data_IF_417617128410
#
_entry.id   IF_417617128410
#
_cell.length_a   1.000
_cell.length_b   1.000
_cell.length_c   1.000
_cell.angle_alpha   90.00
_cell.angle_beta   90.00
_cell.angle_gamma   90.00
#
_symmetry.space_group_name_H-M   'P 1'
#
loop_
_entity.id
_entity.type
_entity.pdbx_description
1 polymer ?
#
# COMPACT_ATOMS: atom_id res chain seq x y z
N UNK A 1 33.99 -14.71 0.17
CA UNK A 1 34.47 -14.14 -0.51
C UNK A 1 33.11 -14.02 -1.98
N UNK A 2 33.05 -15.43 -1.74
CA UNK A 2 32.34 -15.64 -3.34
C UNK A 2 31.00 -15.30 -3.85
N UNK A 3 30.28 -14.38 -2.61
CA UNK A 3 28.46 -13.91 -2.98
C UNK A 3 28.70 -12.29 -3.36
N UNK A 4 29.80 -11.11 -2.85
CA UNK A 4 29.87 -10.12 -3.64
C UNK A 4 29.63 -10.28 -5.07
N UNK A 5 30.27 -10.98 -5.65
CA UNK A 5 29.94 -11.11 -7.81
C UNK A 5 29.05 -11.03 -7.83
N UNK A 6 27.77 -11.75 -7.28
CA UNK A 6 26.54 -12.29 -8.03
C UNK A 6 25.62 -10.83 -8.09
N UNK A 7 25.45 -9.90 -6.58
CA UNK A 7 25.22 -8.99 -6.68
C UNK A 7 25.29 -7.63 -7.53
N UNK A 8 27.04 -7.55 -7.96
CA UNK A 8 27.52 -6.77 -9.03
C UNK A 8 27.13 -7.12 -10.21
N UNK A 9 27.49 -7.85 -10.61
CA UNK A 9 26.99 -8.56 -11.90
C UNK A 9 25.69 -8.31 -12.11
N UNK A 10 24.60 -8.59 -11.25
CA UNK A 10 23.20 -8.56 -11.70
C UNK A 10 22.93 -6.76 -11.48
N UNK A 11 23.42 -6.34 -10.95
CA UNK A 11 23.48 -4.94 -11.01
C UNK A 11 24.13 -4.27 -12.33
N UNK A 12 25.18 -4.88 -12.73
CA UNK A 12 25.66 -4.40 -14.08
C UNK A 12 24.70 -5.14 -15.47
N UNK A 13 24.25 -6.33 -15.25
CA UNK A 13 23.41 -6.79 -16.24
C UNK A 13 22.15 -6.25 -16.25
N UNK A 14 21.29 -5.29 -14.90
CA UNK A 14 20.11 -5.14 -15.09
C UNK A 14 20.47 -3.30 -15.80
N UNK A 15 21.57 -2.62 -15.30
CA UNK A 15 21.78 -1.24 -15.99
C UNK A 15 22.13 -1.85 -17.50
N UNK A 16 23.13 -2.68 -17.95
CA UNK A 16 23.20 -3.26 -18.95
C UNK A 16 21.45 -3.27 -20.09
N UNK A 17 20.54 -3.95 -19.75
CA UNK A 17 19.71 -4.31 -20.23
C UNK A 17 18.65 -3.00 -20.33
N UNK A 18 18.80 -2.04 -19.22
CA UNK A 18 17.99 -1.10 -19.44
C UNK A 18 18.59 0.20 -20.33
N UNK A 19 20.03 0.41 -20.40
CA UNK A 19 20.73 0.63 -21.27
C UNK A 19 20.21 -0.09 -22.94
N UNK A 20 19.95 -0.89 -23.20
CA UNK A 20 19.44 -1.33 -24.46
C UNK A 20 18.08 -0.84 -24.43
N UNK A 21 17.22 -0.95 -23.73
CA UNK A 21 15.46 -0.54 -24.09
C UNK A 21 15.97 1.41 -23.86
N UNK A 22 16.80 1.72 -23.04
CA UNK A 22 16.67 3.68 -23.29
C UNK A 22 17.26 3.51 -25.19
N UNK A 23 18.47 2.98 -25.33
CA UNK A 23 18.92 2.97 -26.80
C UNK A 23 17.99 2.70 -27.54
N UNK A 24 17.40 1.49 -27.39
CA UNK A 24 15.84 1.29 -28.50
C UNK A 24 14.80 2.10 -28.43
N UNK A 25 14.62 2.49 -27.67
CA UNK A 25 13.73 4.20 -27.90
C UNK A 25 14.32 5.23 -28.91
N UNK A 26 15.18 5.58 -28.20
CA UNK A 26 16.22 6.53 -29.41
C UNK A 26 16.53 5.83 -30.85
N UNK A 27 17.03 4.71 -30.84
CA UNK A 27 17.03 4.05 -32.23
C UNK A 27 15.70 3.83 -33.31
N UNK A 28 14.35 3.76 -32.65
CA UNK A 28 13.08 3.37 -33.35
C UNK A 28 12.65 4.80 -33.27
N UNK A 29 12.78 6.07 -32.95
CA UNK A 29 12.01 7.43 -32.52
C UNK A 29 11.26 7.30 -31.75
N UNK A 30 11.08 6.38 -31.37
CA UNK A 30 9.25 5.83 -30.08
C UNK A 30 8.41 5.69 -30.93
N UNK A 31 8.76 5.19 -32.37
CA UNK A 31 7.43 5.05 -33.10
C UNK A 31 7.09 3.44 -33.12
N UNK A 32 7.56 2.80 -31.98
CA UNK A 32 7.52 1.53 -32.18
C UNK A 32 5.98 1.30 -30.89
N UNK A 33 5.26 0.86 -31.37
CA UNK A 33 3.96 1.18 -30.28
C UNK A 33 4.15 0.12 -29.52
N UNK A 34 3.83 0.36 -28.08
CA UNK A 34 3.78 -0.44 -27.13
C UNK A 34 5.21 -1.24 -26.46
N UNK A 35 6.07 -0.64 -27.06
CA UNK A 35 7.88 -0.93 -27.04
C UNK A 35 7.96 -0.74 -25.64
N UNK A 36 7.67 0.58 -24.88
CA UNK A 36 7.38 0.61 -23.17
C UNK A 36 6.75 -0.62 -22.39
N UNK A 37 6.11 -0.79 -22.52
CA UNK A 37 4.69 -2.28 -22.06
C UNK A 37 5.85 -3.31 -22.25
N UNK A 38 5.93 -3.43 -23.06
CA UNK A 38 6.89 -4.82 -23.04
C UNK A 38 8.04 -4.70 -22.62
N UNK A 39 9.06 -3.53 -22.78
CA UNK A 39 10.12 -3.88 -22.14
C UNK A 39 10.10 -3.78 -20.41
N UNK A 40 8.77 -3.07 -20.03
CA UNK A 40 8.39 -2.98 -18.54
C UNK A 40 8.32 -4.78 -18.00
N UNK A 41 7.71 -5.45 -19.02
CA UNK A 41 7.26 -7.07 -18.81
C UNK A 41 8.33 -7.57 -18.46
N UNK A 42 9.41 -7.50 -19.48
CA UNK A 42 10.24 -7.94 -19.81
C UNK A 42 11.72 -7.87 -18.61
N UNK A 43 11.74 -6.47 -18.05
CA UNK A 43 12.23 -6.28 -17.08
C UNK A 43 12.35 -6.85 -15.82
N UNK A 44 10.43 -6.74 -15.67
CA UNK A 44 9.96 -7.47 -14.42
C UNK A 44 10.45 -8.97 -14.18
N UNK A 45 10.23 -9.87 -15.29
CA UNK A 45 10.63 -11.09 -15.63
C UNK A 45 11.95 -11.86 -15.53
N UNK A 46 12.88 -10.57 -16.02
CA UNK A 46 14.12 -10.87 -16.06
C UNK A 46 14.97 -10.32 -14.46
N UNK A 47 14.68 -9.32 -14.12
CA UNK A 47 14.94 -9.12 -12.58
C UNK A 47 14.59 -10.76 -11.51
N UNK A 48 12.84 -10.96 -11.25
CA UNK A 48 12.88 -12.12 -10.69
C UNK A 48 13.64 -13.35 -11.16
N UNK A 49 13.58 -13.48 -12.46
CA UNK A 49 14.68 -14.60 -12.66
C UNK A 49 16.05 -14.71 -11.93
N UNK A 50 16.69 -13.70 -11.90
CA UNK A 50 17.76 -13.41 -11.68
C UNK A 50 18.35 -13.22 -10.23
N UNK A 51 17.05 -12.78 -9.50
CA UNK A 51 17.31 -12.42 -7.74
C UNK A 51 16.29 -13.39 -6.77
N UNK A 52 16.61 -14.77 -6.89
CA UNK A 52 16.02 -15.87 -5.96
C UNK A 52 15.84 -14.92 -4.64
N UNK A 53 15.90 -13.79 -4.04
CA UNK A 53 15.84 -13.60 -2.73
C UNK A 53 14.03 -12.73 -2.95
N UNK A 54 13.52 -12.38 -4.08
CA UNK A 54 12.31 -11.98 -4.86
C UNK A 54 11.66 -12.82 -4.64
N UNK A 55 11.89 -14.04 -5.13
CA UNK A 55 10.75 -14.94 -5.45
C UNK A 55 9.44 -14.70 -4.34
N UNK A 56 8.50 -15.34 -5.35
CA UNK A 56 6.71 -15.55 -3.62
C UNK A 56 7.32 -16.11 -3.05
N UNK A 57 7.10 -16.24 -1.44
CA UNK A 57 6.70 -16.41 -0.48
C UNK A 57 5.77 -17.56 -0.72
N UNK A 58 5.46 -18.69 -1.15
CA UNK A 58 4.61 -19.53 -0.85
C UNK A 58 3.94 -20.49 0.53
N UNK A 59 4.80 -19.95 1.27
CA UNK A 59 4.31 -20.50 2.94
C UNK A 59 3.90 -19.15 3.49
N UNK A 60 4.53 -18.45 3.91
CA UNK A 60 4.07 -16.66 4.00
C UNK A 60 3.27 -16.00 3.28
N UNK A 61 1.83 -16.50 2.89
CA UNK A 61 1.41 -16.13 1.48
C UNK A 61 1.47 -14.42 1.88
N UNK A 62 0.80 -13.66 2.63
CA UNK A 62 0.52 -12.73 3.29
C UNK A 62 2.11 -12.07 4.20
N UNK A 63 2.78 -11.79 3.26
CA UNK A 63 4.07 -11.25 4.00
C UNK A 63 4.39 -10.01 3.16
N UNK A 64 5.74 -8.90 3.49
CA UNK A 64 6.01 -7.96 3.17
C UNK A 64 6.43 -7.73 1.66
N UNK A 65 7.66 -8.60 1.47
CA UNK A 65 7.64 -9.22 0.10
C UNK A 65 6.76 -9.74 -0.82
N UNK A 66 5.92 -10.37 -0.93
CA UNK A 66 5.07 -10.58 -1.50
C UNK A 66 4.33 -9.68 -1.97
N UNK A 67 3.79 -8.62 -0.98
CA UNK A 67 3.01 -7.58 -1.35
C UNK A 67 3.97 -6.39 -2.13
N UNK A 68 5.07 -6.28 -1.69
CA UNK A 68 5.78 -5.54 -2.63
C UNK A 68 5.93 -5.78 -4.26
N UNK A 69 6.03 -6.98 -3.92
CA UNK A 69 6.26 -7.87 -5.88
C UNK A 69 4.97 -7.75 -6.09
N UNK A 70 3.68 -7.79 -5.89
CA UNK A 70 2.44 -7.50 -6.18
C UNK A 70 2.14 -6.34 -6.29
N UNK A 71 2.46 -4.75 -6.28
CA UNK A 71 2.52 -3.47 -6.67
C UNK A 71 3.28 -3.66 -7.79
N UNK A 72 4.70 -4.27 -7.41
CA UNK A 72 5.35 -4.33 -9.20
C UNK A 72 4.80 -4.68 -9.87
N UNK A 73 4.60 -6.01 -9.90
CA UNK A 73 3.57 -7.28 -10.76
C UNK A 73 2.51 -5.96 -11.71
N UNK A 74 1.56 -5.51 -10.40
CA UNK A 74 0.36 -5.14 -11.26
C UNK A 74 0.62 -3.44 -12.10
N UNK A 75 2.13 -3.17 -11.89
CA UNK A 75 2.42 -2.09 -12.32
C UNK A 75 3.35 -1.86 -13.52
N UNK A 76 4.30 -2.88 -13.57
CA UNK A 76 5.68 -3.22 -14.59
C UNK A 76 4.62 -4.73 -15.49
N UNK A 77 3.57 -5.78 -15.03
CA UNK A 77 2.76 -6.70 -15.85
C UNK A 77 1.74 -6.27 -16.42
N UNK A 78 0.42 -6.00 -15.43
CA UNK A 78 -0.42 -5.80 -15.44
C UNK A 78 -1.10 -4.95 -16.46
N UNK A 79 -0.59 -3.45 -15.90
CA UNK A 79 -0.85 -2.32 -16.35
C UNK A 79 -0.37 -2.74 -18.24
N UNK A 80 0.72 -2.50 -17.98
CA UNK A 80 1.33 -3.02 -19.80
C UNK A 80 0.68 -3.87 -20.44
N UNK A 81 0.04 -4.75 -19.82
CA UNK A 81 -0.25 -5.95 -20.58
C UNK A 81 -2.16 -5.58 -20.48
N UNK A 82 -3.02 -4.68 -19.99
CA UNK A 82 -4.16 -3.78 -20.50
C UNK A 82 -3.59 -3.12 -21.05
N UNK A 83 -2.72 -2.38 -21.23
CA UNK A 83 -2.35 -1.12 -22.20
C UNK A 83 -2.46 -2.07 -23.99
N UNK A 84 -1.92 -3.19 -24.09
CA UNK A 84 -1.44 -3.77 -24.69
C UNK A 84 -2.65 -4.51 -25.71
N UNK A 85 -3.54 -4.84 -24.51
CA UNK A 85 -4.90 -5.64 -25.05
C UNK A 85 -6.12 -4.42 -25.15
N UNK A 86 -6.42 -3.06 -24.70
CA UNK A 86 -6.94 -2.62 -24.52
C UNK A 86 -6.88 -0.98 -24.81
N UNK A 87 -5.68 -0.88 -25.18
CA UNK A 87 -4.91 0.45 -25.26
C UNK A 87 -5.15 0.99 -23.80
N UNK A 88 -4.67 2.94 -24.05
CA UNK A 88 -4.76 3.40 -23.20
C UNK A 88 -5.79 4.25 -23.15
N UNK A 89 -6.50 3.99 -21.59
CA UNK A 89 -7.17 4.49 -21.27
C UNK A 89 -7.02 6.21 -20.05
N UNK A 90 -7.55 7.42 -21.06
CA UNK A 90 -6.63 8.68 -20.76
C UNK A 90 -7.56 9.29 -19.30
N UNK A 91 -8.93 8.76 -18.87
CA UNK A 91 -9.15 9.39 -17.59
C UNK A 91 -9.59 10.02 -17.65
N UNK A 92 -8.75 11.28 -17.10
CA UNK A 92 -8.73 12.88 -16.82
C UNK A 92 -7.49 13.53 -17.19
N UNK A 93 -6.72 12.88 -18.13
CA UNK A 93 -5.80 13.13 -19.09
C UNK A 93 -6.60 14.75 -20.22
N UNK A 94 -6.07 16.03 -20.13
CA UNK A 94 -6.17 16.62 -20.90
C UNK A 94 -6.20 16.58 -22.23
N UNK A 95 -4.77 16.22 -22.64
CA UNK A 95 -4.55 15.67 -23.99
C UNK A 95 -3.96 14.31 -23.85
N UNK A 96 -3.74 13.80 -25.29
CA UNK A 96 -2.66 12.28 -24.92
C UNK A 96 -1.92 12.22 -24.96
N UNK A 97 -1.15 11.65 -23.91
CA UNK A 97 0.60 11.97 -23.59
C UNK A 97 1.45 11.87 -24.87
N UNK A 98 2.54 11.85 -25.74
CA UNK A 98 3.40 11.94 -26.31
C UNK A 98 4.07 10.60 -26.56
N UNK A 99 4.29 9.43 -27.20
CA UNK A 99 5.09 8.48 -27.51
C UNK A 99 6.27 8.81 -26.26
N UNK A 100 7.08 10.03 -26.54
CA UNK A 100 8.43 10.44 -25.84
C UNK A 100 8.40 10.12 -24.37
N UNK A 101 7.15 11.06 -23.52
CA UNK A 101 6.74 10.97 -22.22
C UNK A 101 6.19 9.79 -22.03
N UNK A 102 5.49 9.31 -22.40
CA UNK A 102 4.91 7.40 -22.00
C UNK A 102 6.44 6.81 -21.56
N UNK A 103 7.36 6.95 -22.57
CA UNK A 103 8.41 5.78 -22.50
C UNK A 103 9.40 6.48 -21.76
N UNK A 104 9.72 7.92 -21.51
CA UNK A 104 10.02 8.39 -20.38
C UNK A 104 9.62 8.34 -18.80
N UNK A 105 8.50 7.92 -18.65
CA UNK A 105 7.51 7.56 -17.67
C UNK A 105 7.83 6.23 -17.07
N UNK A 106 7.30 5.13 -18.55
CA UNK A 106 8.11 3.92 -18.17
C UNK A 106 9.28 3.62 -17.61
N UNK A 107 10.48 4.20 -18.51
CA UNK A 107 11.63 4.73 -17.74
C UNK A 107 12.24 4.64 -16.58
N UNK A 108 11.43 5.50 -15.65
CA UNK A 108 11.11 6.08 -14.36
C UNK A 108 10.85 4.76 -13.95
N UNK A 109 9.38 3.81 -14.12
CA UNK A 109 9.33 2.62 -13.33
C UNK A 109 9.82 1.89 -13.33
N UNK A 110 10.19 1.78 -14.20
CA UNK A 110 11.98 0.27 -14.03
C UNK A 110 12.79 0.60 -13.84
N UNK A 111 13.44 2.22 -13.20
CA UNK A 111 14.46 2.21 -12.91
C UNK A 111 14.40 2.47 -11.10
N UNK A 112 12.88 2.21 -10.83
CA UNK A 112 12.86 2.56 -9.53
C UNK A 112 12.45 1.08 -9.04
N UNK A 113 11.87 -0.51 -10.07
CA UNK A 113 12.14 -1.30 -9.36
C UNK A 113 13.36 -2.38 -9.66
N UNK A 114 14.34 -1.65 -10.58
CA UNK A 114 15.70 -2.56 -10.97
C UNK A 114 16.67 -2.02 -9.21
N UNK A 115 16.31 -0.04 -9.07
CA UNK A 115 16.85 -0.16 -8.09
C UNK A 115 16.65 -0.66 -6.40
N UNK A 116 15.42 -0.94 -6.60
CA UNK A 116 14.79 -1.60 -5.52
C UNK A 116 15.36 -3.02 -4.96
N UNK A 117 15.66 -3.83 -6.37
CA UNK A 117 15.73 -4.85 -6.53
C UNK A 117 17.32 -5.01 -6.21
N UNK A 118 18.10 -4.05 -5.88
CA UNK A 118 19.18 -4.14 -6.03
C UNK A 118 19.48 -3.82 -4.61
N UNK A 119 18.28 -2.62 -3.99
CA UNK A 119 18.16 -2.62 -2.41
C UNK A 119 18.05 -3.40 -1.51
N UNK A 120 17.23 -4.68 -2.22
CA UNK A 120 16.43 -5.88 -1.82
C UNK A 120 18.26 -6.73 -1.43
N UNK A 121 18.48 -7.06 -2.45
CA UNK A 121 19.38 -7.93 -2.65
C UNK A 121 21.14 -7.99 -1.82
N UNK A 122 21.23 -6.41 -1.14
CA UNK A 122 22.22 -5.89 -0.37
C UNK A 122 22.63 -6.33 0.57
N UNK A 123 21.12 -7.53 1.26
CA UNK A 123 20.94 -8.09 2.48
C UNK A 123 21.14 -9.76 2.64
N UNK A 124 22.78 -10.19 2.62
CA UNK A 124 22.52 -11.28 2.42
C UNK A 124 21.71 -12.32 3.77
N UNK A 125 21.36 -13.37 3.04
CA UNK A 125 20.73 -14.27 3.88
C UNK A 125 21.63 -15.06 4.99
N UNK A 126 23.07 -15.08 4.44
CA UNK A 126 23.77 -15.82 5.14
C UNK A 126 24.00 -15.02 6.55
N UNK A 127 24.46 -13.88 6.46
CA UNK A 127 24.54 -13.00 7.69
C UNK A 127 23.23 -13.02 8.29
N UNK A 128 21.95 -12.68 7.84
CA UNK A 128 21.04 -12.96 8.02
C UNK A 128 20.82 -14.48 8.91
N UNK A 129 21.04 -15.95 8.99
CA UNK A 129 20.84 -17.12 9.84
C UNK A 129 22.04 -17.25 10.82
N UNK A 130 22.88 -16.01 11.36
CA UNK A 130 23.34 -15.51 12.37
C UNK A 130 22.76 -14.87 13.20
N UNK A 131 21.71 -14.36 13.12
CA UNK A 131 20.67 -13.82 13.91
C UNK A 131 19.77 -14.92 14.22
N UNK A 132 19.89 -15.59 14.72
CA UNK A 132 19.20 -17.33 15.68
C UNK A 132 17.89 -16.46 15.68
N UNK A 133 16.51 -17.17 15.21
CA UNK A 133 15.27 -16.73 16.29
C UNK A 133 16.12 -16.87 17.90
N UNK A 134 15.65 -15.41 18.51
CA UNK A 134 15.80 -15.48 19.90
C UNK A 134 14.72 -16.19 19.99
N UNK A 135 14.75 -17.80 20.91
CA UNK A 135 13.99 -18.12 20.91
C UNK A 135 12.76 -17.65 22.32
N UNK A 136 12.73 -16.28 22.45
CA UNK A 136 11.94 -15.28 23.37
C UNK A 136 10.48 -15.79 23.12
N UNK A 137 9.62 -15.99 24.05
CA UNK A 137 8.10 -16.15 23.42
C UNK A 137 7.86 -15.04 23.94
N UNK A 138 7.88 -13.98 22.63
CA UNK A 138 7.27 -12.42 23.31
C UNK A 138 5.78 -13.12 22.95
N UNK A 139 4.93 -12.48 24.07
CA UNK A 139 3.58 -12.56 24.02
C UNK A 139 3.15 -11.80 24.59
N UNK A 140 1.94 -10.79 23.80
CA UNK A 140 0.91 -10.11 25.00
C UNK A 140 0.19 -10.81 26.00
N UNK A 141 0.75 -10.69 27.70
CA UNK A 141 -0.04 -11.31 28.16
C UNK A 141 -1.68 -11.05 28.50
N UNK A 142 -2.16 -10.60 27.49
CA UNK A 142 -3.22 -10.05 28.34
C UNK A 142 -3.82 -9.30 26.44
N UNK A 143 -4.14 -9.82 25.89
CA UNK A 143 -5.04 -9.31 24.40
C UNK A 143 -6.17 -8.97 25.00
N UNK A 144 -7.12 -9.52 25.81
CA UNK A 144 -8.48 -9.01 26.03
C UNK A 144 -7.84 -8.06 26.84
N UNK A 145 -6.91 -7.74 27.98
CA UNK A 145 -7.35 -6.26 28.65
C UNK A 145 -6.62 -5.14 27.49
N UNK A 146 -5.95 -5.48 26.46
CA UNK A 146 -5.85 -4.50 25.37
C UNK A 146 -7.25 -4.34 24.75
N UNK A 147 -7.91 -5.29 24.36
CA UNK A 147 -9.03 -4.82 23.44
C UNK A 147 -10.06 -4.29 24.21
N UNK A 148 -10.34 -4.39 26.14
CA UNK A 148 -10.99 -3.90 26.93
C UNK A 148 -10.93 -3.14 27.29
N UNK A 149 -9.67 -2.34 26.78
CA UNK A 149 -8.90 -0.74 26.99
C UNK A 149 -9.42 0.40 25.72
N UNK A 150 -9.18 -0.63 24.67
CA UNK A 150 -9.53 -0.43 23.35
C UNK A 150 -10.96 -0.04 23.31
N UNK A 151 -12.06 -0.83 23.97
CA UNK A 151 -13.26 -0.76 23.66
C UNK A 151 -14.13 0.50 24.91
N UNK A 152 -13.28 0.31 25.87
CA UNK A 152 -13.72 1.17 26.38
C UNK A 152 -13.20 3.14 26.11
N UNK A 153 -12.07 3.46 25.57
CA UNK A 153 -11.84 4.15 24.80
C UNK A 153 -12.77 4.76 23.47
N UNK A 154 -12.99 3.48 23.10
CA UNK A 154 -13.96 3.67 21.89
C UNK A 154 -15.52 3.98 22.53
N UNK A 155 -15.76 3.52 23.46
CA UNK A 155 -17.38 3.83 24.26
C UNK A 155 -17.48 5.42 24.38
N UNK A 156 -16.09 5.43 24.90
CA UNK A 156 -16.47 7.15 25.64
C UNK A 156 -16.03 7.78 24.94
N UNK A 157 -15.21 7.68 23.34
CA UNK A 157 -15.07 8.36 21.97
C UNK A 157 -16.34 8.62 21.31
N UNK A 158 -17.39 7.42 21.61
CA UNK A 158 -18.46 7.87 20.49
C UNK A 158 -19.83 8.69 21.42
N UNK A 159 -19.98 8.24 22.63
CA UNK A 159 -20.62 9.22 23.46
C UNK A 159 -20.11 10.49 23.70
N UNK A 160 -18.81 11.09 23.63
CA UNK A 160 -18.53 11.90 24.04
C UNK A 160 -18.88 12.56 22.59
N UNK A 161 -18.39 12.06 21.33
CA UNK A 161 -17.72 13.25 19.87
C UNK A 161 -19.20 13.02 19.34
N UNK A 162 -20.66 11.94 19.37
CA UNK A 162 -21.54 11.78 18.72
C UNK A 162 -22.83 11.45 19.29
N UNK A 163 -22.42 11.69 20.70
CA UNK A 163 -23.52 12.15 22.07
C UNK A 163 -24.33 10.61 21.94
N UNK A 164 -24.63 9.94 20.59
CA UNK A 164 -25.31 8.35 20.97
C UNK A 164 -24.46 7.25 20.02
N UNK A 165 -24.92 6.00 20.80
CA UNK A 165 -24.18 5.12 19.15
C UNK A 165 -25.19 5.28 18.09
N UNK A 166 -26.33 5.29 17.66
CA UNK A 166 -27.61 5.60 16.94
C UNK A 166 -26.92 6.97 15.69
N UNK A 167 -26.10 8.11 16.36
CA UNK A 167 -25.58 9.26 15.75
C UNK A 167 -24.62 8.42 15.24
N UNK A 168 -23.82 7.97 15.22
CA UNK A 168 -22.29 7.06 15.38
C UNK A 168 -22.44 6.19 14.13
N UNK A 169 -23.76 5.30 14.29
CA UNK A 169 -24.11 4.44 12.97
C UNK A 169 -24.21 5.42 11.66
N UNK A 170 -25.77 6.02 12.25
CA UNK A 170 -26.19 7.29 11.51
C UNK A 170 -24.81 7.85 10.49
N UNK A 171 -23.85 8.13 10.86
CA UNK A 171 -22.61 8.85 10.05
C UNK A 171 -21.51 7.53 9.32
N UNK A 172 -21.80 6.34 9.92
CA UNK A 172 -20.84 5.15 9.27
C UNK A 172 -21.65 4.91 7.98
N UNK A 173 -23.08 5.26 7.67
CA UNK A 173 -23.69 4.48 6.81
C UNK A 173 -24.69 5.38 5.79
N UNK A 174 -24.59 6.81 6.48
CA UNK A 174 -25.34 8.25 5.60
C UNK A 174 -24.19 9.02 4.93
N UNK A 175 -24.75 9.38 4.14
CA UNK A 175 -23.76 10.48 3.42
C UNK A 175 -23.76 12.07 4.05
N UNK A 176 -24.68 12.20 5.26
CA UNK A 176 -24.43 13.50 6.18
C UNK A 176 -23.10 13.50 6.98
N UNK A 177 -22.21 13.14 6.43
CA UNK A 177 -20.95 13.17 7.18
C UNK A 177 -20.59 14.72 6.73
N UNK A 178 -21.05 16.11 6.43
CA UNK A 178 -20.65 17.38 6.04
C UNK A 178 -20.94 17.67 7.25
N UNK A 179 -22.66 17.70 7.34
CA UNK A 179 -23.57 18.29 8.46
C UNK A 179 -22.97 17.76 9.71
N UNK A 180 -22.92 17.07 10.21
CA UNK A 180 -22.10 16.40 11.38
C UNK A 180 -21.09 17.00 11.65
N UNK A 181 -20.21 18.03 11.16
CA UNK A 181 -19.06 18.52 11.17
C UNK A 181 -18.82 19.77 10.98
N UNK A 182 -20.24 20.39 10.69
CA UNK A 182 -20.26 22.16 10.48
C UNK A 182 -20.63 22.26 12.18
N UNK A 183 -19.71 23.67 12.51
CA UNK A 183 -19.49 23.94 13.84
C UNK A 183 -18.49 23.21 14.94
N UNK A 184 -18.14 21.96 13.98
CA UNK A 184 -17.37 21.29 15.15
C UNK A 184 -15.88 21.67 15.29
N UNK A 185 -15.26 22.05 16.23
CA UNK A 185 -13.78 21.95 16.50
C UNK A 185 -13.02 21.44 15.68
N UNK A 186 -11.67 21.97 14.88
CA UNK A 186 -10.58 20.94 14.03
C UNK A 186 -10.05 20.23 15.20
N UNK A 187 -9.92 20.11 16.04
CA UNK A 187 -9.45 18.88 17.45
C UNK A 187 -10.13 18.09 16.97
N UNK A 188 -11.74 17.89 17.20
CA UNK A 188 -13.00 17.20 17.29
C UNK A 188 -12.80 16.21 16.10
N UNK A 189 -12.29 17.07 15.23
CA UNK A 189 -12.64 16.05 13.82
C UNK A 189 -11.28 15.29 13.45
N UNK A 190 -10.09 15.61 13.93
CA UNK A 190 -8.53 15.29 14.05
C UNK A 190 -8.87 13.78 15.18
N UNK A 191 -9.35 13.89 16.18
CA UNK A 191 -9.64 13.08 16.97
C UNK A 191 -10.66 11.93 15.99
N UNK A 192 -11.70 12.00 15.91
CA UNK A 192 -12.56 11.51 14.76
C UNK A 192 -12.06 10.42 13.68
N UNK A 193 -10.89 11.34 12.96
CA UNK A 193 -10.04 10.95 11.83
C UNK A 193 -9.31 9.15 12.85
N UNK A 194 -8.28 9.52 13.70
CA UNK A 194 -7.48 8.95 14.19
C UNK A 194 -8.32 7.64 14.37
N UNK A 195 -9.90 8.21 15.40
CA UNK A 195 -10.55 7.14 15.68
C UNK A 195 -10.87 5.91 14.70
N UNK A 196 -11.47 6.62 13.75
CA UNK A 196 -11.99 5.31 12.66
C UNK A 196 -10.56 4.62 12.10
N UNK A 197 -9.32 4.85 12.33
CA UNK A 197 -8.09 3.87 11.84
C UNK A 197 -8.50 2.51 13.52
N UNK A 198 -8.68 2.97 14.35
CA UNK A 198 -8.29 2.39 15.77
C UNK A 198 -9.62 1.16 15.75
N UNK A 199 -10.72 1.28 15.31
CA UNK A 199 -12.08 0.46 15.29
C UNK A 199 -12.05 -0.98 14.48
N UNK A 200 -11.48 -1.11 13.16
CA UNK A 200 -11.32 -1.89 12.60
C UNK A 200 -10.31 -3.00 14.02
N UNK A 201 -9.12 -2.12 14.13
CA UNK A 201 -7.97 -2.71 14.84
C UNK A 201 -8.93 -3.49 16.25
N UNK A 202 -9.60 -2.91 16.98
CA UNK A 202 -10.26 -3.71 17.77
C UNK A 202 -10.30 -5.07 18.03
N UNK A 203 -11.47 -4.93 16.42
CA UNK A 203 -11.72 -6.41 15.75
C UNK A 203 -10.86 -7.45 15.18
N UNK A 204 -9.48 -6.82 14.93
CA UNK A 204 -8.40 -7.49 14.87
C UNK A 204 -8.11 -8.39 16.12
N UNK A 205 -7.92 -7.31 17.29
CA UNK A 205 -6.93 -7.84 18.40
C UNK A 205 -8.77 -9.22 19.22
N UNK A 206 -9.60 -8.81 19.00
CA UNK A 206 -10.36 -9.90 19.39
C UNK A 206 -10.76 -11.05 18.60
N UNK A 207 -10.39 -11.07 17.35
CA UNK A 207 -10.58 -11.96 16.18
C UNK A 207 -9.11 -12.99 16.64
N UNK A 208 -8.01 -12.59 16.88
CA UNK A 208 -6.69 -13.19 17.37
C UNK A 208 -6.99 -13.57 18.60
N UNK A 209 -7.73 -12.86 19.49
CA UNK A 209 -7.72 -13.35 20.85
C UNK A 209 -8.72 -14.33 20.80
N UNK A 210 -9.62 -14.46 19.76
CA UNK A 210 -11.17 -15.54 19.54
C UNK A 210 -10.03 -16.79 19.23
N UNK A 211 -9.72 -17.02 18.33
CA UNK A 211 -8.77 -17.76 17.72
C UNK A 211 -7.93 -18.25 18.16
N UNK A 212 -7.25 -17.85 19.16
CA UNK A 212 -6.13 -18.45 20.65
C UNK A 212 -7.13 -19.64 21.23
N UNK A 213 -8.19 -18.98 21.53
CA UNK A 213 -9.03 -19.69 22.56
C UNK A 213 -9.76 -21.06 21.69
N UNK A 214 -10.31 -21.03 20.60
CA UNK A 214 -10.46 -22.04 19.82
C UNK A 214 -9.71 -23.45 19.69
N UNK A 215 -9.75 -24.58 20.57
CA UNK A 215 -9.28 -25.70 20.26
C UNK A 215 -9.90 -26.52 19.32
N UNK A 216 -11.37 -26.21 18.58
CA UNK A 216 -11.51 -26.90 17.65
C UNK A 216 -10.79 -26.94 16.29
N UNK A 217 -12.07 -27.91 15.13
CA UNK A 217 -10.97 -27.90 13.81
C UNK A 217 -10.98 -26.58 13.05
N UNK A 218 -10.73 -26.44 11.62
CA UNK A 218 -10.57 -25.63 10.85
C UNK A 218 -11.37 -24.86 10.60
N UNK A 219 -12.69 -26.09 10.24
CA UNK A 219 -13.45 -24.74 9.64
C UNK A 219 -14.60 -24.15 10.77
N UNK A 220 -14.14 -24.60 11.98
CA UNK A 220 -14.85 -23.61 12.64
C UNK A 220 -13.62 -22.23 12.83
N UNK A 221 -12.31 -22.20 13.16
CA UNK A 221 -11.63 -21.38 12.91
C UNK A 221 -11.97 -20.77 11.57
N UNK A 222 -11.97 -21.13 10.47
CA UNK A 222 -12.03 -20.42 9.21
C UNK A 222 -13.49 -19.28 9.14
N UNK A 223 -14.92 -19.93 9.95
CA UNK A 223 -16.07 -19.34 10.12
C UNK A 223 -15.89 -18.31 10.72
N UNK A 224 -14.97 -18.67 12.17
CA UNK A 224 -14.47 -17.26 13.12
C UNK A 224 -13.76 -16.25 12.29
N UNK A 225 -12.74 -16.59 11.51
CA UNK A 225 -12.17 -15.70 10.33
C UNK A 225 -12.96 -15.05 9.87
N UNK A 226 -13.61 -15.71 8.84
CA UNK A 226 -14.81 -15.04 7.90
C UNK A 226 -15.85 -13.63 8.97
N UNK A 227 -16.21 -14.11 10.17
CA UNK A 227 -16.84 -13.47 10.99
C UNK A 227 -16.26 -12.01 11.32
N UNK A 228 -15.03 -12.35 11.58
CA UNK A 228 -13.67 -11.05 11.98
C UNK A 228 -13.45 -10.56 10.99
N UNK A 229 -13.14 -11.06 10.09
CA UNK A 229 -13.18 -10.11 8.46
C UNK A 229 -14.08 -9.22 8.39
N UNK A 230 -15.68 -9.78 8.45
CA UNK A 230 -16.94 -9.30 7.92
C UNK A 230 -17.06 -7.67 9.15
N UNK A 231 -16.99 -8.02 10.53
CA UNK A 231 -16.71 -7.58 11.46
C UNK A 231 -15.91 -6.09 11.23
N UNK A 232 -14.37 -6.37 10.67
CA UNK A 232 -13.08 -5.53 10.73
C UNK A 232 -13.95 -4.60 9.25
N UNK A 233 -14.37 -5.33 8.33
CA UNK A 233 -15.32 -4.47 6.83
C UNK A 233 -16.21 -3.24 7.69
N UNK A 234 -17.48 -3.84 8.32
CA UNK A 234 -18.28 -3.20 8.72
C UNK A 234 -17.90 -1.76 9.32
N UNK A 235 -16.81 -2.66 10.51
CA UNK A 235 -16.63 -1.21 11.39
C UNK A 235 -15.45 -0.44 10.46
N UNK A 236 -15.00 -0.87 9.28
CA UNK A 236 -14.28 0.25 8.47
C UNK A 236 -14.96 0.56 7.70
N UNK A 237 -16.10 0.07 7.50
CA UNK A 237 -16.86 1.36 6.74
C UNK A 237 -16.98 3.02 6.40
N UNK A 238 -16.26 3.50 5.41
CA UNK A 238 -16.26 4.84 5.52
C UNK A 238 -16.08 5.36 3.74
N UNK A 239 -15.62 6.62 3.85
CA UNK A 239 -15.00 7.04 2.31
C UNK A 239 -14.09 6.33 1.97
N UNK A 240 -13.18 6.57 2.51
CA UNK A 240 -11.08 5.34 2.10
C UNK A 240 -11.71 3.99 2.44
N UNK A 241 -11.55 3.14 1.44
CA UNK A 241 -11.26 1.99 0.85
C UNK A 241 -10.13 1.37 1.51
N UNK A 242 -9.03 1.84 2.12
CA UNK A 242 -7.61 1.64 2.22
C UNK A 242 -8.22 1.59 3.84
N UNK A 243 -9.34 2.06 4.46
CA UNK A 243 -9.56 1.61 6.15
C UNK A 243 -10.54 0.30 6.27
N UNK A 244 -10.39 -0.69 5.02
CA UNK A 244 -10.97 -1.98 5.25
C UNK A 244 -9.59 -2.50 4.56
N UNK A 245 -9.05 -2.60 3.19
CA UNK A 245 -7.96 -3.30 3.09
C UNK A 245 -6.84 -3.32 4.09
N UNK A 246 -6.33 -2.53 4.66
CA UNK A 246 -5.15 -2.58 5.40
C UNK A 246 -5.46 -3.36 6.76
N UNK A 247 -6.51 -3.46 7.80
CA UNK A 247 -6.70 -4.39 8.45
C UNK A 247 -7.17 -4.88 8.50
N UNK A 248 -7.67 -5.62 7.06
CA UNK A 248 -8.14 -7.49 6.90
C UNK A 248 -6.42 -7.66 6.57
N UNK A 249 -6.11 -7.28 5.70
CA UNK A 249 -4.51 -7.67 5.09
C UNK A 249 -3.67 -8.02 6.68
N UNK A 250 -3.60 -7.18 7.37
CA UNK A 250 -3.01 -7.16 8.80
C UNK A 250 -3.43 -8.83 9.86
N UNK A 251 -4.85 -8.21 9.45
CA UNK A 251 -5.14 -9.80 10.46
C UNK A 251 -4.98 -10.88 9.55
N UNK A 252 -5.16 -11.06 8.45
CA UNK A 252 -4.84 -12.10 7.30
C UNK A 252 -3.23 -12.71 7.66
N UNK A 253 -2.66 -12.08 7.96
CA UNK A 253 -1.18 -12.07 8.11
C UNK A 253 -0.75 -12.87 9.57
N UNK A 254 -1.40 -12.48 10.40
CA UNK A 254 -1.42 -13.27 11.60
C UNK A 254 -2.39 -14.66 11.53
N UNK A 255 -3.32 -14.92 10.77
CA UNK A 255 -4.51 -15.62 11.17
C UNK A 255 -4.14 -17.12 10.17
N UNK A 256 -3.54 -16.73 8.63
CA UNK A 256 -3.25 -17.36 7.75
C UNK A 256 -2.06 -18.27 7.75
N UNK A 257 -0.57 -17.99 8.39
CA UNK A 257 0.36 -19.03 8.87
C UNK A 257 0.01 -19.59 9.70
N UNK A 258 -0.89 -19.29 10.72
CA UNK A 258 -0.76 -20.02 12.16
C UNK A 258 -2.05 -21.22 12.21
N UNK A 259 -3.47 -20.62 12.12
CA UNK A 259 -4.33 -21.09 12.28
C UNK A 259 -5.33 -21.65 10.78
N UNK A 260 -5.22 -21.11 9.76
CA UNK A 260 -5.42 -21.61 8.63
C UNK A 260 -4.73 -22.85 7.52
N UNK A 261 -3.41 -22.09 7.37
CA UNK A 261 -2.37 -23.00 6.59
C UNK A 261 -2.82 -22.86 5.11
N UNK A 262 -3.26 -21.87 4.44
CA UNK A 262 -4.41 -22.04 2.81
C UNK A 262 -3.01 -21.83 2.49
N UNK A 263 -3.21 -23.03 1.44
CA UNK A 263 -2.18 -23.07 0.11
C UNK A 263 -2.04 -21.60 -0.72
N UNK A 264 -1.45 -21.49 -0.86
CA UNK A 264 -0.90 -20.24 -2.30
C UNK A 264 -2.21 -20.17 -3.47
N UNK A 265 -2.21 -21.54 -4.39
CA UNK A 265 -3.50 -21.52 -5.02
C UNK A 265 -4.53 -21.17 -4.66
N UNK A 266 -5.23 -21.55 -3.43
CA UNK A 266 -6.24 -21.53 -2.73
C UNK A 266 -6.12 -19.71 -2.19
N UNK A 267 -5.41 -19.76 -2.09
CA UNK A 267 -5.19 -17.81 -1.36
C UNK A 267 -5.57 -17.03 -3.05
N UNK A 268 -5.04 -17.44 -3.52
CA UNK A 268 -5.37 -16.73 -5.46
C UNK A 268 -6.54 -16.89 -5.71
N UNK A 269 -7.28 -17.83 -5.65
CA UNK A 269 -8.81 -18.43 -6.51
C UNK A 269 -9.35 -17.47 -4.95
N UNK A 270 -9.50 -17.66 -3.67
CA UNK A 270 -10.04 -16.56 -2.91
C UNK A 270 -9.91 -15.23 -3.19
N UNK A 271 -8.75 -14.83 -3.45
CA UNK A 271 -8.96 -13.16 -3.59
C UNK A 271 -8.74 -13.20 -5.43
N UNK A 272 -9.28 -13.86 -6.00
CA UNK A 272 -10.59 -13.56 -7.64
C UNK A 272 -11.19 -13.70 -6.82
N UNK A 273 -12.31 -14.39 -6.33
CA UNK A 273 -13.70 -14.56 -5.77
C UNK A 273 -13.70 -13.71 -5.20
N UNK A 274 -13.09 -12.91 -3.97
CA UNK A 274 -13.38 -11.66 -3.40
C UNK A 274 -13.16 -10.61 -4.32
N UNK A 275 -12.45 -10.00 -5.28
CA UNK A 275 -12.31 -9.00 -6.28
C UNK A 275 -13.47 -8.96 -7.12
N UNK A 276 -14.35 -10.29 -7.42
CA UNK A 276 -15.29 -10.24 -8.29
C UNK A 276 -16.68 -10.03 -7.19
N UNK A 277 -16.49 -10.47 -6.07
CA UNK A 277 -18.10 -10.07 -5.15
C UNK A 277 -17.08 -8.67 -4.99
N UNK A 278 -16.36 -8.38 -4.59
CA UNK A 278 -16.12 -6.72 -3.87
C UNK A 278 -16.97 -5.66 -5.28
N UNK A 279 -16.51 -6.50 -6.35
CA UNK A 279 -17.00 -5.47 -7.90
C UNK A 279 -18.63 -5.51 -7.63
N UNK A 280 -19.11 -6.84 -7.06
CA UNK A 280 -20.36 -6.83 -7.20
C UNK A 280 -21.03 -6.09 -6.36
N UNK A 281 -20.44 -5.86 -4.55
CA UNK A 281 -20.95 -5.42 -3.25
C UNK A 281 -20.84 -3.68 -4.05
N UNK A 282 -19.72 -3.09 -4.38
CA UNK A 282 -19.49 -2.02 -5.00
C UNK A 282 -20.75 -1.25 -5.53
N UNK A 283 -21.77 -1.90 -6.17
CA UNK A 283 -22.62 -1.51 -7.19
C UNK A 283 -23.73 -1.42 -6.44
N UNK A 284 -23.99 -2.49 -5.07
CA UNK A 284 -25.28 -2.12 -4.45
C UNK A 284 -25.11 -1.17 -3.44
N UNK A 285 -23.53 -0.59 -3.58
CA UNK A 285 -23.51 0.83 -2.23
C UNK A 285 -24.18 2.01 -3.14
N UNK A 286 -23.88 2.06 -4.15
CA UNK A 286 -23.91 3.45 -5.07
C UNK A 286 -26.24 3.19 -5.37
N UNK A 287 -26.65 3.89 -5.33
CA UNK A 287 -27.82 4.03 -5.36
C UNK A 287 -27.99 4.53 -6.97
N UNK A 288 -28.60 3.91 -7.63
CA UNK A 288 -29.97 3.85 -8.90
C UNK A 288 -30.29 2.64 -9.92
N UNK A 289 -30.44 1.92 -9.95
CA UNK A 289 -30.37 0.58 -11.03
C UNK A 289 -30.22 0.95 -12.16
N UNK A 290 -30.59 2.02 -12.72
CA UNK A 290 -30.53 2.13 -14.40
C UNK A 290 -29.27 2.70 -14.69
N UNK A 291 -28.59 3.61 -13.86
CA UNK A 291 -27.57 4.15 -14.65
C UNK A 291 -26.09 3.41 -14.12
N UNK A 292 -26.41 2.29 -13.50
CA UNK A 292 -25.70 1.14 -12.62
C UNK A 292 -24.99 0.29 -13.87
N UNK A 293 -26.45 -0.30 -14.30
CA UNK A 293 -26.55 -1.60 -15.71
C UNK A 293 -25.49 -0.75 -16.99
N UNK A 294 -25.72 0.24 -17.19
CA UNK A 294 -25.51 1.19 -18.34
C UNK A 294 -23.65 1.50 -18.00
N UNK A 295 -23.83 1.54 -17.51
CA UNK A 295 -22.03 1.76 -16.73
C UNK A 295 -21.39 0.75 -16.71
N UNK A 296 -21.84 -0.37 -15.81
CA UNK A 296 -20.92 -1.59 -15.59
C UNK A 296 -21.26 -2.37 -17.12
N UNK A 297 -21.95 -2.21 -18.13
CA UNK A 297 -21.48 -2.60 -19.03
C UNK A 297 -20.67 -2.39 -20.06
N UNK A 298 -19.42 -2.05 -19.85
CA UNK A 298 -18.70 -1.21 -20.34
C UNK A 298 -17.02 -2.01 -19.57
N UNK A 299 -16.35 -2.69 -20.35
CA UNK A 299 -15.13 -3.87 -19.42
C UNK A 299 -14.10 -2.13 -19.36
N UNK A 300 -14.34 -1.66 -20.26
CA UNK A 300 -13.29 -0.06 -19.83
C UNK A 300 -13.36 0.65 -18.98
N UNK A 301 -14.29 0.73 -18.22
CA UNK A 301 -14.24 1.45 -16.76
C UNK A 301 -13.25 0.86 -16.11
N UNK A 302 -13.66 -0.48 -15.77
CA UNK A 302 -12.45 -1.74 -14.93
C UNK A 302 -11.18 -1.58 -15.91
N UNK A 303 -10.94 -1.50 -16.63
CA UNK A 303 -9.59 -1.19 -17.26
C UNK A 303 -8.87 0.37 -17.08
N UNK A 304 -9.78 1.15 -17.17
CA UNK A 304 -9.35 2.58 -16.70
C UNK A 304 -9.05 2.57 -15.30
N UNK A 305 -9.69 1.89 -14.60
CA UNK A 305 -9.67 1.85 -12.84
C UNK A 305 -8.31 1.36 -13.05
N UNK A 306 -7.83 -0.08 -13.34
CA UNK A 306 -6.89 -0.53 -13.14
C UNK A 306 -5.10 0.21 -13.45
N UNK A 307 -5.79 1.13 -15.00
CA UNK A 307 -4.88 1.97 -15.59
C UNK A 307 -4.13 3.28 -14.45
N UNK A 308 -5.38 3.47 -13.82
CA UNK A 308 -5.73 4.95 -13.27
C UNK A 308 -4.99 4.86 -11.81
N UNK A 309 -5.03 3.94 -10.76
CA UNK A 309 -5.27 3.26 -9.71
C UNK A 309 -3.92 2.50 -9.49
N UNK A 310 -3.09 2.32 -10.27
CA UNK A 310 -1.94 1.23 -10.42
C UNK A 310 -0.58 2.48 -11.11
N UNK A 311 -1.11 3.75 -11.51
CA UNK A 311 -0.04 5.00 -12.35
C UNK A 311 -0.20 4.00 -13.14
N UNK A 312 -0.41 3.44 -14.16
CA UNK A 312 0.05 3.38 -15.54
C UNK A 312 1.18 4.43 -15.98
N UNK A 313 1.78 4.03 -16.45
CA UNK A 313 3.31 5.15 -17.62
C UNK A 313 2.73 6.35 -18.02
N UNK A 314 1.66 6.39 -18.45
CA UNK A 314 0.55 7.73 -19.42
C UNK A 314 0.11 8.55 -18.38
N UNK A 315 -0.53 8.05 -17.33
CA UNK A 315 -1.04 8.40 -15.77
C UNK A 315 -0.14 9.69 -15.28
N UNK A 316 1.27 9.00 -15.08
CA UNK A 316 2.69 10.00 -14.94
C UNK A 316 2.71 11.17 -15.48
N UNK A 317 2.93 10.99 -17.19
CA UNK A 317 3.30 12.41 -17.77
C UNK A 317 2.69 13.93 -17.36
N UNK A 318 1.92 13.72 -16.96
CA UNK A 318 1.21 15.06 -16.43
C UNK A 318 2.55 16.03 -15.29
N UNK A 319 3.08 15.43 -15.13
CA UNK A 319 4.53 15.87 -13.87
C UNK A 319 5.66 16.36 -15.32
N UNK A 320 5.88 15.83 -16.41
CA UNK A 320 6.40 16.77 -17.49
C UNK A 320 5.76 17.81 -17.94
N UNK A 321 4.53 18.41 -17.82
CA UNK A 321 4.10 19.14 -17.99
C UNK A 321 4.09 21.20 -16.71
N UNK A 322 4.73 20.24 -15.68
CA UNK A 322 5.18 21.41 -14.64
C UNK A 322 5.47 22.49 -14.97
N UNK A 323 6.88 22.87 -15.88
CA UNK A 323 7.33 23.33 -15.60
C UNK A 323 6.78 24.75 -17.01
N UNK A 324 6.06 23.92 -18.08
CA UNK A 324 5.17 24.95 -18.68
C UNK A 324 4.17 25.57 -18.16
N UNK A 325 3.91 25.42 -16.59
CA UNK A 325 2.92 26.00 -16.31
C UNK A 325 3.12 26.83 -15.12
N UNK A 326 4.77 26.81 -14.39
CA UNK A 326 4.89 27.81 -13.30
C UNK A 326 6.24 27.92 -13.92
N UNK A 327 6.79 29.27 -13.44
CA UNK A 327 7.98 30.02 -13.86
C UNK A 327 9.21 29.10 -12.48
N UNK A 328 8.77 29.12 -11.63
CA UNK A 328 9.49 28.52 -10.71
C UNK A 328 8.91 27.56 -9.75
N UNK A 329 9.19 25.85 -10.04
CA UNK A 329 8.24 25.23 -8.80
C UNK A 329 9.80 24.53 -8.09
N UNK A 330 9.18 24.93 -6.46
CA UNK A 330 9.55 24.46 -5.63
C UNK A 330 10.36 23.12 -5.35
N UNK A 331 11.24 22.83 -4.62
CA UNK A 331 11.13 21.37 -3.94
C UNK A 331 9.90 20.89 -3.31
N UNK A 332 9.65 19.95 -4.11
CA UNK A 332 7.89 20.02 -3.34
C UNK A 332 8.30 18.19 -2.52
N UNK A 333 8.90 17.45 -2.41
CA UNK A 333 9.27 16.31 -1.28
C UNK A 333 9.27 16.37 -0.04
N UNK A 334 9.38 17.41 0.42
CA UNK A 334 9.10 18.11 1.74
C UNK A 334 7.60 18.49 1.89
N UNK A 335 7.08 19.46 0.84
CA UNK A 335 6.22 19.97 1.09
C UNK A 335 5.03 18.98 1.19
N UNK A 336 5.21 17.61 0.14
CA UNK A 336 4.23 16.39 -0.10
C UNK A 336 4.37 15.97 0.99
N UNK A 337 5.52 15.67 1.69
CA UNK A 337 5.46 14.41 3.34
C UNK A 337 4.83 15.65 4.36
N UNK A 338 4.93 17.13 4.77
CA UNK A 338 4.48 17.61 5.66
C UNK A 338 2.75 18.21 4.74
N UNK A 339 2.60 18.13 4.24
CA UNK A 339 1.09 18.39 3.53
C UNK A 339 -0.19 17.91 4.43
N UNK A 340 0.18 16.47 4.64
CA UNK A 340 -0.31 15.61 5.72
C UNK A 340 -0.36 16.07 6.96
N UNK A 341 0.45 16.74 7.74
CA UNK A 341 0.70 17.42 9.32
C UNK A 341 -0.27 18.88 9.12
N UNK A 342 -1.11 18.14 9.93
CA UNK A 342 -1.96 19.32 10.22
C UNK A 342 -1.49 20.38 11.05
N UNK A 343 -0.92 21.61 10.51
CA UNK A 343 -0.53 22.74 11.22
C UNK A 343 -1.91 23.22 12.08
N UNK A 344 -2.02 23.18 13.28
CA UNK A 344 -3.22 24.24 13.94
C UNK A 344 -3.34 25.68 13.68
N UNK A 345 -4.50 25.60 12.59
CA UNK A 345 -4.57 26.95 11.74
C UNK A 345 -4.62 27.08 10.15
N UNK A 346 -3.85 25.96 9.42
CA UNK A 346 -3.36 26.86 8.21
C UNK A 346 -4.52 25.65 6.99
N UNK A 347 -4.58 25.75 5.98
CA UNK A 347 -5.06 24.81 5.02
C UNK A 347 -3.81 24.10 5.01
N UNK A 348 -4.31 22.40 4.66
CA UNK A 348 -3.27 21.48 3.53
C UNK A 348 -3.25 22.33 2.98
N UNK A 349 -1.20 22.26 2.65
CA UNK A 349 -0.38 23.47 2.47
C UNK A 349 -1.18 23.77 1.05
N UNK A 350 -0.98 24.93 0.47
CA UNK A 350 -1.39 25.17 -1.24
C UNK A 350 -0.07 24.89 -2.39
N UNK A 351 1.19 24.58 -1.86
CA UNK A 351 2.36 24.46 -2.52
C UNK A 351 2.78 22.74 -2.46
N UNK A 352 1.78 21.56 -2.16
CA UNK A 352 2.48 20.60 -2.11
C UNK A 352 2.42 19.61 -3.33
N UNK A 353 3.01 18.37 -3.71
CA UNK A 353 3.61 18.14 -5.19
C UNK A 353 2.80 17.73 -5.78
N UNK A 354 1.04 17.51 -4.69
CA UNK A 354 -0.27 17.08 -5.48
C UNK A 354 -0.65 18.34 -6.23
N UNK A 355 -0.58 19.78 -5.60
CA UNK A 355 -1.12 20.84 -6.16
C UNK A 355 -0.09 21.31 -7.43
N UNK A 356 1.34 20.68 -7.47
CA UNK A 356 1.83 20.88 -8.62
C UNK A 356 1.63 19.96 -9.46
N UNK A 357 1.12 18.92 -9.60
CA UNK A 357 0.96 17.72 -10.52
C UNK A 357 -0.35 17.59 -11.02
N UNK A 358 -1.63 18.49 -10.02
CA UNK A 358 -3.14 18.62 -10.52
C UNK A 358 -2.97 19.81 -11.58
N UNK A 359 -2.16 20.90 -11.69
CA UNK A 359 -1.68 21.78 -12.26
C UNK A 359 -1.17 20.96 -13.58
N UNK A 360 -0.56 20.46 -13.33
CA UNK A 360 -0.44 19.53 -15.15
C UNK A 360 -1.49 18.87 -15.92
N UNK A 361 -2.46 18.20 -15.16
CA UNK A 361 -4.00 18.12 -15.52
C UNK A 361 -4.68 19.10 -16.31
N UNK A 362 -4.35 20.21 -16.19
CA UNK A 362 -4.65 21.43 -16.24
C UNK A 362 -6.28 21.78 -15.43
N UNK A 363 -6.18 21.01 -13.90
CA UNK A 363 -6.96 21.36 -13.05
C UNK A 363 -6.46 22.00 -11.59
N UNK A 364 -6.40 23.35 -12.12
CA UNK A 364 -5.90 23.97 -10.91
C UNK A 364 -6.83 24.19 -9.82
N UNK A 365 -6.44 23.73 -8.65
CA UNK A 365 -7.37 24.01 -7.82
C UNK A 365 -7.47 22.51 -7.00
N UNK A 366 -7.79 21.64 -7.74
CA UNK A 366 -8.18 20.48 -7.61
C UNK A 366 -7.20 19.40 -6.92
N UNK A 367 -7.35 18.44 -6.11
CA UNK A 367 -6.54 17.54 -5.28
C UNK A 367 -6.75 16.12 -4.99
N UNK A 368 -7.36 15.69 -6.16
CA UNK A 368 -7.86 14.42 -6.10
C UNK A 368 -6.53 13.40 -6.85
N UNK A 369 -5.48 14.26 -7.80
CA UNK A 369 -4.33 13.41 -7.56
C UNK A 369 -3.31 13.39 -7.45
N UNK A 370 -2.78 11.94 -7.30
CA UNK A 370 -1.90 12.22 -6.00
C UNK A 370 -0.50 11.97 -6.85
N UNK A 371 0.49 12.87 -6.51
CA UNK A 371 2.11 12.96 -7.13
C UNK A 371 2.50 11.29 -7.05
N UNK A 372 2.78 10.41 -8.04
CA UNK A 372 3.39 9.12 -7.52
C UNK A 372 4.77 9.38 -7.35
N UNK A 373 4.98 8.73 -6.19
CA UNK A 373 6.67 8.43 -5.33
C UNK A 373 7.41 8.99 -5.99
N UNK A 374 7.63 7.74 -7.35
CA UNK A 374 9.01 7.83 -8.15
C UNK A 374 9.15 8.90 -9.19
N UNK A 375 7.76 9.21 -9.52
CA UNK A 375 7.84 10.45 -10.44
C UNK A 375 8.07 11.82 -9.54
N UNK A 376 7.86 12.14 -8.76
CA UNK A 376 8.34 13.15 -7.40
C UNK A 376 9.39 13.04 -7.14
N UNK A 377 10.21 11.97 -6.96
CA UNK A 377 11.27 11.47 -6.38
C UNK A 377 12.35 11.56 -7.86
N UNK A 378 11.78 11.58 -9.33
CA UNK A 378 12.76 11.89 -10.31
C UNK A 378 12.93 13.38 -10.93
N UNK A 379 11.56 14.09 -10.70
CA UNK A 379 11.36 15.53 -10.35
C UNK A 379 12.56 16.31 -10.06
N UNK A 380 12.52 16.12 -8.60
CA UNK A 380 12.80 16.78 -7.82
C UNK A 380 14.76 16.49 -7.68
N UNK A 381 14.71 15.03 -7.67
CA UNK A 381 15.92 14.70 -7.66
C UNK A 381 16.89 13.79 -8.75
N UNK A 382 16.38 14.11 -9.80
CA UNK A 382 16.56 13.38 -11.62
C UNK A 382 16.66 11.72 -11.09
N UNK A 383 17.28 10.94 -12.13
CA UNK A 383 17.66 9.28 -12.14
C UNK A 383 18.12 9.17 -11.06
N UNK A 384 19.73 10.23 -10.32
CA UNK A 384 20.21 9.45 -9.83
C UNK A 384 19.68 9.51 -8.05
N UNK A 385 18.86 10.69 -8.04
CA UNK A 385 18.09 10.81 -6.80
C UNK A 385 17.43 9.80 -6.55
N UNK A 386 16.91 9.43 -8.27
CA UNK A 386 15.50 8.19 -7.97
C UNK A 386 15.98 7.17 -7.66
N UNK A 387 17.37 6.67 -8.55
CA UNK A 387 18.37 5.29 -8.03
C UNK A 387 18.74 5.05 -6.45
N UNK A 388 18.84 6.15 -6.16
CA UNK A 388 19.51 5.82 -4.57
C UNK A 388 18.77 6.11 -3.59
N UNK A 389 17.38 6.36 -3.49
CA UNK A 389 16.56 6.63 -3.02
C UNK A 389 15.72 5.28 -3.05
N UNK A 390 15.29 4.53 -4.35
CA UNK A 390 14.73 3.47 -4.12
C UNK A 390 15.90 2.34 -3.61
N UNK A 391 17.12 2.25 -4.03
CA UNK A 391 18.01 1.45 -3.26
C UNK A 391 17.48 1.11 -1.55
N UNK A 392 17.40 2.51 -1.15
CA UNK A 392 17.47 2.40 0.30
C UNK A 392 16.43 2.04 0.52
N UNK A 393 14.86 2.43 -0.51
CA UNK A 393 13.53 1.80 -0.19
C UNK A 393 14.16 0.36 0.25
N UNK A 394 14.42 -0.25 -0.79
CA UNK A 394 14.57 -1.87 -0.99
C UNK A 394 15.53 -2.46 -0.11
N UNK A 395 16.24 -1.87 0.61
CA UNK A 395 17.43 -2.34 1.46
C UNK A 395 17.13 -2.16 3.22
N UNK A 396 15.77 -1.21 3.16
CA UNK A 396 15.25 -1.03 4.33
C UNK A 396 13.56 -1.57 4.58
N UNK A 397 12.71 -2.40 3.14
CA UNK A 397 12.06 -2.73 3.11
C UNK A 397 12.49 -4.21 3.30
N UNK A 398 13.67 -4.52 3.10
CA UNK A 398 13.99 -6.44 3.49
C UNK A 398 14.21 -6.55 4.30
N UNK A 399 14.73 -5.53 5.18
CA UNK A 399 15.02 -5.25 6.87
C UNK A 399 13.56 -5.34 7.40
N UNK A 400 13.03 -4.98 7.06
CA UNK A 400 11.38 -5.02 7.58
C UNK A 400 10.80 -6.26 7.39
N UNK A 401 10.90 -6.82 5.89
CA UNK A 401 10.37 -8.32 5.40
C UNK A 401 11.41 -9.49 6.46
N UNK A 402 12.34 -9.43 6.92
CA UNK A 402 13.30 -10.07 7.90
C UNK A 402 12.69 -10.36 8.91
N UNK A 403 12.76 -8.85 9.69
CA UNK A 403 11.96 -8.81 11.12
C UNK A 403 10.86 -9.72 11.23
N UNK A 404 10.02 -9.37 10.35
CA UNK A 404 8.58 -9.44 10.39
C UNK A 404 8.46 -11.14 10.56
N UNK A 405 9.91 -12.12 9.43
CA UNK A 405 9.88 -13.33 9.09
C UNK A 405 10.13 -14.22 10.36
N UNK A 406 11.17 -13.42 11.06
CA UNK A 406 11.74 -13.99 12.19
C UNK A 406 11.20 -13.28 13.76
N UNK A 407 10.69 -12.59 13.93
CA UNK A 407 10.40 -11.80 15.03
C UNK A 407 8.99 -12.25 15.72
N UNK A 408 8.09 -11.56 14.38
CA UNK A 408 6.43 -12.39 14.59
C UNK A 408 6.16 -13.44 14.81
N UNK A 409 6.42 -14.87 14.59
CA UNK A 409 5.90 -15.79 14.12
C UNK A 409 4.88 -16.43 15.55
N UNK A 410 5.49 -16.01 16.58
CA UNK A 410 5.04 -16.44 17.66
C UNK A 410 4.16 -15.57 18.19
N UNK A 411 3.96 -14.16 18.21
CA UNK A 411 2.98 -13.04 18.65
C UNK A 411 1.89 -12.68 17.26
N UNK A 412 0.88 -13.38 17.03
CA UNK A 412 0.06 -12.75 16.28
C UNK A 412 -0.43 -11.95 15.99
N UNK A 413 -0.83 -11.07 16.92
CA UNK A 413 -1.24 -9.68 16.76
C UNK A 413 0.46 -8.46 16.90
N UNK A 414 1.68 -9.05 17.22
CA UNK A 414 2.19 -8.47 16.96
C UNK A 414 2.53 -8.60 14.90
N UNK A 415 2.51 -9.88 14.76
CA UNK A 415 2.41 -9.83 13.15
C UNK A 415 1.55 -9.06 12.82
N UNK A 416 0.05 -8.94 13.08
CA UNK A 416 -0.74 -8.03 12.65
C UNK A 416 -0.02 -6.68 12.52
N UNK A 417 0.74 -6.42 13.71
CA UNK A 417 0.98 -4.70 13.66
C UNK A 417 2.06 -5.01 12.85
N UNK A 418 3.10 -5.39 13.19
CA UNK A 418 4.02 -5.19 11.82
C UNK A 418 3.65 -5.23 10.52
N UNK A 419 2.74 -6.13 9.96
CA UNK A 419 2.62 -6.55 8.99
C UNK A 419 1.66 -4.78 8.17
N UNK A 420 1.02 -4.40 9.19
CA UNK A 420 0.27 -2.87 9.44
C UNK A 420 1.36 -2.11 8.88
N UNK A 421 2.24 -1.84 9.55
CA UNK A 421 3.38 -0.84 9.21
C UNK A 421 4.33 -1.74 7.57
N UNK A 422 4.33 -2.34 7.11
CA UNK A 422 4.56 -2.70 5.60
C UNK A 422 3.55 -2.27 4.89
N UNK A 423 2.38 -2.24 5.16
CA UNK A 423 1.10 -1.65 4.47
C UNK A 423 1.26 -0.42 3.90
N UNK A 424 1.96 0.07 5.42
CA UNK A 424 1.48 1.93 5.20
C UNK A 424 2.92 2.22 4.86
N UNK A 425 4.15 1.41 4.78
CA UNK A 425 5.23 2.18 4.18
C UNK A 425 5.06 1.37 2.52
N UNK A 426 4.46 0.55 2.25
CA UNK A 426 4.08 0.37 1.06
C UNK A 426 3.33 1.41 0.07
N UNK A 427 2.74 2.40 0.79
CA UNK A 427 2.12 3.60 0.55
C UNK A 427 3.02 4.25 -0.39
N UNK A 428 4.77 4.41 -0.01
CA UNK A 428 5.30 5.36 -0.95
C UNK A 428 5.85 4.09 -1.68
N UNK A 429 5.83 3.30 -1.80
CA UNK A 429 6.35 2.44 -3.43
C UNK A 429 4.93 2.26 -4.51
N UNK A 430 3.76 2.51 -3.46
CA UNK A 430 2.62 2.03 -4.60
C UNK A 430 2.02 3.73 -4.46
N UNK A 431 2.17 4.77 -3.71
CA UNK A 431 0.87 6.16 -4.13
C UNK A 431 2.20 7.20 -4.09
N UNK A 432 1.96 7.59 -2.54
CA UNK A 432 3.19 9.35 -3.24
C UNK A 432 3.34 9.66 -1.20
N UNK A 433 4.51 10.49 -1.55
CA UNK A 433 5.09 10.93 0.04
C UNK A 433 4.04 11.47 0.68
N UNK A 434 2.58 12.03 0.20
CA UNK A 434 1.67 12.51 1.02
C UNK A 434 0.81 11.77 1.49
N UNK A 435 0.59 10.67 1.38
CA UNK A 435 -0.20 9.92 1.32
C UNK A 435 0.31 8.37 2.06
N UNK A 436 1.68 8.69 2.18
CA UNK A 436 2.70 8.07 3.23
C UNK A 436 3.15 8.79 4.41
N UNK A 437 2.44 9.88 4.71
CA UNK A 437 2.82 10.84 5.79
C UNK A 437 1.19 10.73 6.27
N UNK A 438 0.15 10.82 5.47
CA UNK A 438 -0.99 10.91 5.89
C UNK A 438 -1.06 9.33 6.82
N UNK A 439 -0.77 8.30 6.52
CA UNK A 439 -0.89 7.25 7.05
C UNK A 439 0.17 6.82 8.40
N UNK A 440 1.38 7.95 8.10
CA UNK A 440 2.35 7.67 9.58
C UNK A 440 1.70 8.34 10.62
N UNK A 441 1.36 9.43 10.22
CA UNK A 441 0.68 10.08 11.07
C UNK A 441 -0.92 10.21 11.98
N UNK A 442 -1.81 9.77 11.18
CA UNK A 442 -3.09 9.93 11.27
C UNK A 442 -3.02 8.28 11.58
N UNK A 443 -2.45 6.79 11.16
CA UNK A 443 -3.07 5.61 11.37
C UNK A 443 -1.98 5.03 12.25
N UNK A 444 -0.57 5.27 12.08
CA UNK A 444 0.42 4.22 12.97
C UNK A 444 0.67 4.48 13.75
N UNK A 445 0.38 5.91 14.59
CA UNK A 445 0.69 6.48 16.24
C UNK A 445 -0.06 5.49 17.10
N UNK A 446 -1.22 5.08 16.91
CA UNK A 446 -2.19 3.84 18.05
C UNK A 446 -1.37 2.94 18.50
N UNK A 447 -1.28 2.33 16.77
CA UNK A 447 -0.51 1.04 16.69
C UNK A 447 1.03 0.81 17.35
N UNK A 448 1.61 1.77 17.51
CA UNK A 448 2.78 2.25 17.84
C UNK A 448 2.56 2.20 19.74
N UNK A 449 2.00 2.57 19.90
CA UNK A 449 1.63 2.36 21.63
C UNK A 449 1.43 0.96 21.67
N UNK A 450 -0.03 0.75 20.91
CA UNK A 450 -0.22 -0.76 21.22
C UNK A 450 1.54 -1.83 21.04
N UNK A 451 2.11 -1.50 20.33
CA UNK A 451 3.11 -1.86 20.28
C UNK A 451 4.15 -1.84 21.78
N UNK A 452 4.09 -0.53 22.16
CA UNK A 452 5.07 -0.26 23.68
C UNK A 452 4.33 -0.77 25.05
N UNK A 453 3.02 -1.39 24.98
CA UNK A 453 2.61 -1.95 26.06
C UNK A 453 2.50 -3.17 25.84
N UNK A 454 3.76 -3.75 24.91
CA UNK A 454 4.17 -5.50 24.89
C UNK A 454 4.89 -5.45 25.76
N UNK A 455 4.54 -6.86 26.52
CA UNK A 455 5.42 -7.37 27.18
C UNK A 455 6.86 -7.97 26.82
N UNK A 456 7.49 -7.69 28.14
CA UNK A 456 9.10 -7.64 27.77
C UNK A 456 9.64 -9.37 27.69
N UNK A 457 10.42 -9.95 26.87
CA UNK A 457 10.40 -11.63 26.44
C UNK A 457 10.68 -11.96 28.04
N UNK A 458 9.82 -12.82 28.45
CA UNK A 458 10.38 -13.59 29.23
C UNK A 458 11.45 -14.71 29.12
N UNK A 459 12.51 -14.58 29.35
CA UNK A 459 13.41 -15.20 28.82
C UNK A 459 13.23 -16.57 29.85
N UNK A 460 12.55 -17.35 29.25
CA UNK A 460 12.66 -18.65 29.76
C UNK A 460 14.63 -19.46 30.38
N UNK A 461 14.55 -19.07 31.49
CA UNK A 461 15.43 -19.30 31.80
C UNK A 461 15.43 -21.01 32.28
N UNK A 462 16.58 -21.45 30.99
CA UNK A 462 16.57 -22.93 31.21
C UNK A 462 17.12 -23.73 32.36
N UNK A 463 16.47 -24.34 33.46
CA UNK A 463 16.41 -24.84 34.03
C UNK A 463 17.50 -26.10 33.98
#
# INVERSE_FOLDING_TARGET
MKIRYNTLIRAITFFFLFGLFVLSGFISNYKIRFSSEIFSILIFYYAYLITPSIHVDKVNIVCPKNLMLLIFFTRLVICPVSIMLFGYKTWVLPEFPTPYMIHKASVISDLAFLSFVTGWDFLNEKRAKDFSAVNGKYKFRNNAVLALGLFVVLLFFIFFFYGSFRTYVQTLFLEDYLEIFEGKNRIIIYANIMFKYVIPFLAVILGIHSLEKIKTGIWVKAAVTLFFILLIILLALGPSRNNIVFPVLAFLSAVIPRYLRIKFRDFILGCTVFLVLAFLFQNIRKRSNEDIISELNTGEKFIEFIQVYFVSPHIMTPMFLIDEKFDKVPFTLHSSFIETIPILGMPFREKSGSHYYNAGYGREGARDQVFPTYGEMAFNLGYVGLILSFILTGFIYRKIHIFFQRRTLDDPLFRSIVFYYALVFNSTIFLSYTVFAQFVFYNSVLLFIVMLFRDKPVYERSI
#
